data_IF_229196919336
#
_entry.id   IF_229196919336
#
_cell.length_a   1.000
_cell.length_b   1.000
_cell.length_c   1.000
_cell.angle_alpha   90.00
_cell.angle_beta   90.00
_cell.angle_gamma   90.00
#
_symmetry.space_group_name_H-M   'P 1'
#
loop_
_entity.id
_entity.type
_entity.pdbx_description
1 polymer ?
#
# COMPACT_ATOMS: atom_id res chain seq x y z
N UNK A 1 -23.55 2.72 -69.40
CA UNK A 1 -22.76 4.00 -69.12
C UNK A 1 -24.10 4.66 -68.20
N UNK A 2 -23.80 5.32 -66.83
CA UNK A 2 -23.93 7.03 -66.49
C UNK A 2 -24.09 6.78 -64.88
N UNK A 3 -22.38 7.31 -64.90
CA UNK A 3 -22.49 7.88 -63.30
C UNK A 3 -23.20 9.01 -62.83
N UNK A 4 -23.79 8.47 -61.35
CA UNK A 4 -24.35 9.71 -60.85
C UNK A 4 -23.82 9.75 -59.34
N UNK A 5 -22.46 10.68 -59.40
CA UNK A 5 -22.30 10.77 -58.04
C UNK A 5 -22.94 12.02 -57.32
N UNK A 6 -23.61 12.34 -56.16
CA UNK A 6 -24.65 13.61 -55.93
C UNK A 6 -23.49 13.87 -54.39
N UNK A 7 -23.09 15.06 -54.65
CA UNK A 7 -22.26 15.61 -53.66
C UNK A 7 -23.13 15.96 -52.28
N UNK A 8 -22.90 15.86 -51.44
CA UNK A 8 -23.54 16.39 -49.85
C UNK A 8 -22.40 17.57 -49.73
N UNK A 9 -22.96 19.05 -49.49
CA UNK A 9 -22.73 19.89 -49.04
C UNK A 9 -22.40 19.60 -47.51
N UNK A 10 -21.38 19.79 -47.22
CA UNK A 10 -20.97 20.45 -45.33
C UNK A 10 -21.53 21.99 -45.19
N UNK A 11 -22.40 21.74 -44.07
CA UNK A 11 -22.57 23.29 -43.87
C UNK A 11 -22.14 23.68 -42.38
N UNK A 12 -21.53 25.37 -42.64
CA UNK A 12 -20.83 25.80 -41.71
C UNK A 12 -22.05 26.61 -41.11
N UNK A 13 -22.16 26.86 -39.86
CA UNK A 13 -22.03 28.11 -39.08
C UNK A 13 -21.43 27.71 -37.78
N UNK A 14 -20.46 28.85 -37.18
CA UNK A 14 -19.14 29.04 -36.27
C UNK A 14 -20.21 29.86 -35.01
N UNK A 15 -19.39 30.07 -34.04
CA UNK A 15 -19.16 30.71 -32.81
C UNK A 15 -19.78 30.35 -31.33
N UNK A 16 -18.90 29.73 -30.89
CA UNK A 16 -18.82 30.47 -29.27
C UNK A 16 -17.83 29.86 -28.58
N UNK A 17 -16.75 30.94 -28.55
CA UNK A 17 -15.71 30.45 -27.68
C UNK A 17 -15.42 31.17 -26.72
N UNK A 18 -15.41 30.90 -25.57
CA UNK A 18 -15.00 31.45 -24.39
C UNK A 18 -15.40 30.68 -22.97
N UNK A 19 -14.45 29.67 -22.54
CA UNK A 19 -13.94 29.70 -20.83
C UNK A 19 -13.26 28.93 -20.49
N UNK A 20 -12.03 29.59 -20.66
CA UNK A 20 -10.97 28.79 -20.04
C UNK A 20 -11.06 28.94 -18.76
N UNK A 21 -11.21 27.88 -18.24
CA UNK A 21 -11.04 27.17 -16.86
C UNK A 21 -9.97 27.06 -16.07
N UNK A 22 -9.00 28.16 -16.17
CA UNK A 22 -7.48 27.92 -15.37
C UNK A 22 -8.18 27.58 -13.70
N UNK A 23 -8.12 26.20 -13.70
CA UNK A 23 -8.06 26.10 -11.99
C UNK A 23 -7.25 24.39 -12.28
N UNK A 24 -6.60 24.45 -12.56
CA UNK A 24 -5.47 23.04 -12.40
C UNK A 24 -4.18 23.17 -12.02
N UNK A 25 -3.93 24.52 -11.59
CA UNK A 25 -2.62 24.73 -11.72
C UNK A 25 -2.54 25.31 -9.95
N UNK A 26 -3.76 25.07 -8.99
CA UNK A 26 -3.37 25.79 -7.42
C UNK A 26 -4.47 24.55 -6.78
N UNK A 27 -4.15 23.22 -6.80
CA UNK A 27 -4.61 22.46 -6.08
C UNK A 27 -3.25 21.37 -4.66
N UNK A 28 -2.37 21.89 -5.71
CA UNK A 28 -0.93 21.52 -4.72
C UNK A 28 -0.37 22.31 -3.25
N UNK A 29 -0.91 23.44 -3.43
CA UNK A 29 -0.46 24.26 -2.39
C UNK A 29 -1.16 24.25 -1.05
N UNK A 30 -1.92 23.45 -0.76
CA UNK A 30 -3.25 23.38 0.37
C UNK A 30 -2.83 22.18 1.36
N UNK A 31 -2.29 21.29 1.14
CA UNK A 31 -1.84 20.31 1.63
C UNK A 31 -0.75 20.36 2.80
N UNK A 32 -1.63 21.21 4.04
CA UNK A 32 -0.36 20.82 5.01
C UNK A 32 -0.44 19.55 5.28
N UNK A 33 1.40 18.88 5.47
CA UNK A 33 1.16 17.46 4.95
C UNK A 33 0.56 17.29 6.58
N UNK A 34 -0.19 16.87 7.19
CA UNK A 34 -0.40 16.26 8.16
C UNK A 34 0.87 15.08 8.52
N UNK A 35 2.17 15.02 9.37
CA UNK A 35 3.18 14.14 9.39
C UNK A 35 2.28 12.94 10.41
N UNK A 36 2.89 11.45 10.47
CA UNK A 36 2.76 10.73 11.24
C UNK A 36 3.36 11.35 12.58
N UNK A 37 2.44 10.70 13.54
CA UNK A 37 3.03 11.23 14.79
C UNK A 37 4.53 10.53 15.27
N UNK A 38 5.47 11.41 15.97
CA UNK A 38 6.48 10.91 16.46
C UNK A 38 6.56 9.28 17.00
N UNK A 39 5.51 9.10 17.89
CA UNK A 39 5.53 7.76 18.79
C UNK A 39 5.15 6.53 17.43
N UNK A 40 4.28 6.93 16.69
CA UNK A 40 3.86 6.09 15.36
C UNK A 40 5.19 5.71 14.65
N UNK A 41 6.07 6.87 14.46
CA UNK A 41 6.89 6.33 13.38
C UNK A 41 7.83 6.16 14.08
N UNK A 42 8.32 6.38 15.28
CA UNK A 42 9.35 5.14 16.03
C UNK A 42 8.93 4.16 16.40
N UNK A 43 7.36 3.60 16.73
CA UNK A 43 7.26 2.07 16.65
C UNK A 43 7.47 1.86 15.51
N UNK A 44 6.93 2.01 14.06
CA UNK A 44 7.69 1.65 12.47
C UNK A 44 8.94 0.83 12.73
N UNK A 45 9.55 2.24 12.79
CA UNK A 45 11.24 2.11 13.08
C UNK A 45 11.70 0.83 13.65
N UNK A 46 10.76 1.01 15.19
CA UNK A 46 11.46 -0.62 15.62
C UNK A 46 10.93 -1.89 15.31
N UNK A 47 10.56 -2.04 14.08
CA UNK A 47 9.94 -3.45 13.99
C UNK A 47 11.28 -4.13 13.30
N UNK A 48 11.77 -4.89 13.87
CA UNK A 48 12.91 -5.97 13.40
C UNK A 48 12.52 -7.46 13.25
N UNK A 49 13.11 -8.03 12.07
CA UNK A 49 12.57 -9.38 11.93
C UNK A 49 13.20 -10.35 12.66
N UNK A 50 14.56 -10.13 12.91
CA UNK A 50 15.58 -10.73 13.84
C UNK A 50 16.11 -10.15 14.61
N UNK A 51 16.33 -10.97 15.85
CA UNK A 51 16.87 -11.03 16.95
C UNK A 51 18.21 -11.17 17.02
N UNK A 52 18.94 -10.12 17.50
CA UNK A 52 20.55 -9.72 17.61
C UNK A 52 21.34 -10.83 18.22
N UNK A 53 21.05 -11.75 18.94
CA UNK A 53 21.22 -12.59 20.11
C UNK A 53 22.58 -13.83 19.15
N UNK A 54 23.52 -13.11 19.68
CA UNK A 54 24.86 -14.07 19.09
C UNK A 54 25.08 -13.55 17.95
N UNK A 55 25.68 -15.32 17.53
CA UNK A 55 26.45 -15.04 15.86
C UNK A 55 25.04 -14.91 14.51
N UNK A 56 23.88 -15.57 14.92
CA UNK A 56 23.18 -16.67 14.20
C UNK A 56 22.14 -15.61 14.44
N UNK A 57 21.45 -15.41 12.74
CA UNK A 57 20.37 -14.80 12.61
C UNK A 57 19.16 -15.18 12.36
N UNK A 58 18.38 -15.19 13.76
CA UNK A 58 17.61 -16.14 13.78
C UNK A 58 16.11 -15.25 14.04
N UNK A 59 14.38 -15.58 13.93
CA UNK A 59 13.85 -14.82 13.51
C UNK A 59 13.19 -14.54 15.30
N UNK A 60 12.86 -13.02 15.10
CA UNK A 60 12.11 -12.49 16.52
C UNK A 60 11.21 -13.21 17.19
N UNK A 61 11.43 -13.90 18.03
CA UNK A 61 10.52 -14.98 18.65
C UNK A 61 9.25 -14.50 19.17
N UNK A 62 9.12 -12.90 19.36
CA UNK A 62 7.61 -12.03 19.62
C UNK A 62 7.11 -11.54 18.43
N UNK A 63 7.51 -11.82 17.20
CA UNK A 63 7.09 -11.14 15.76
C UNK A 63 6.20 -11.19 15.76
N UNK A 64 5.82 -12.46 15.54
CA UNK A 64 4.14 -13.21 15.14
C UNK A 64 3.30 -12.79 16.28
N UNK A 65 3.97 -12.76 17.65
CA UNK A 65 2.85 -12.70 18.65
C UNK A 65 2.49 -11.16 18.98
N UNK A 66 3.19 -10.54 20.08
CA UNK A 66 3.22 -9.35 20.81
C UNK A 66 3.30 -8.35 19.73
N UNK A 67 4.58 -8.42 18.52
CA UNK A 67 4.39 -7.51 18.03
C UNK A 67 3.32 -7.44 16.75
N UNK A 68 2.84 -8.32 16.30
CA UNK A 68 2.03 -8.37 15.43
C UNK A 68 0.78 -7.88 16.39
N UNK A 69 0.40 -7.84 17.99
CA UNK A 69 -1.12 -7.77 18.27
C UNK A 69 -0.64 -6.20 18.55
N UNK A 70 0.37 -5.33 19.03
CA UNK A 70 0.77 -4.18 18.99
C UNK A 70 0.96 -3.82 17.68
N UNK A 71 0.91 -3.99 16.75
CA UNK A 71 0.68 -3.80 15.41
C UNK A 71 -1.08 -3.47 15.31
N UNK A 72 -1.54 -4.28 15.17
CA UNK A 72 -2.76 -4.49 15.43
C UNK A 72 -3.49 -3.25 16.20
N UNK A 73 -3.28 -3.10 17.28
CA UNK A 73 -3.53 -1.65 18.30
C UNK A 73 -2.99 -0.88 17.84
N UNK A 74 -2.26 -0.06 17.32
CA UNK A 74 -2.08 0.42 16.47
C UNK A 74 -2.67 1.25 15.29
N UNK A 75 -3.19 0.10 14.44
CA UNK A 75 -4.16 0.11 13.29
C UNK A 75 -5.56 0.39 13.30
N UNK A 76 -5.61 0.09 14.72
CA UNK A 76 -7.04 -0.01 15.12
C UNK A 76 -7.71 1.26 15.76
N UNK A 77 -6.54 2.26 16.05
CA UNK A 77 -6.60 3.75 16.62
C UNK A 77 -7.33 4.34 15.77
N UNK A 78 -8.33 5.34 15.86
CA UNK A 78 -8.17 6.78 15.02
C UNK A 78 -7.31 7.52 14.48
N UNK A 79 -6.82 6.95 13.13
CA UNK A 79 -5.98 7.82 12.76
C UNK A 79 -6.38 8.92 11.46
N UNK A 80 -5.26 9.69 11.03
CA UNK A 80 -5.68 10.62 10.07
C UNK A 80 -5.17 9.58 8.45
N UNK A 81 -5.81 10.04 7.82
CA UNK A 81 -5.36 9.38 6.30
C UNK A 81 -4.17 10.41 5.98
N UNK A 82 -3.86 10.31 4.34
CA UNK A 82 -2.69 11.16 4.34
C UNK A 82 -2.93 13.06 3.46
N UNK A 83 -4.63 12.52 3.33
CA UNK A 83 -4.82 14.20 3.36
C UNK A 83 -5.71 14.88 4.44
N UNK A 84 -5.63 13.97 6.17
CA UNK A 84 -5.48 14.65 7.12
C UNK A 84 -6.96 13.82 7.35
N UNK A 85 -7.53 13.69 6.62
CA UNK A 85 -9.01 13.57 6.72
C UNK A 85 -9.13 12.17 8.39
N UNK A 86 -9.72 12.45 9.70
CA UNK A 86 -9.87 10.97 10.44
C UNK A 86 -10.50 10.14 9.80
N UNK A 87 -10.14 8.74 10.01
CA UNK A 87 -10.55 7.48 9.52
C UNK A 87 -9.94 6.40 10.41
N UNK A 88 -10.67 5.30 10.46
CA UNK A 88 -10.09 3.95 11.02
C UNK A 88 -10.11 2.81 9.79
N UNK A 89 -8.98 1.90 10.10
CA UNK A 89 -8.65 0.97 8.77
C UNK A 89 -10.07 -0.55 9.37
N UNK A 90 -10.15 -0.69 8.49
CA UNK A 90 -10.83 -2.20 8.16
C UNK A 90 -10.78 -3.46 7.83
N UNK A 91 -10.87 -4.39 8.36
CA UNK A 91 -10.16 -5.61 8.45
C UNK A 91 -10.21 -5.79 6.78
N UNK A 92 -11.78 -5.32 6.31
CA UNK A 92 -11.84 -5.54 4.61
C UNK A 92 -9.99 -4.83 3.72
N UNK A 93 -10.31 -3.99 4.22
CA UNK A 93 -8.54 -3.08 3.53
C UNK A 93 -7.30 -3.74 3.64
N UNK A 94 -7.05 -4.31 5.16
CA UNK A 94 -6.14 -5.12 5.21
C UNK A 94 -6.00 -6.44 4.65
N UNK A 95 -7.24 -7.02 4.26
CA UNK A 95 -7.30 -8.03 3.50
C UNK A 95 -7.08 -7.98 2.03
N UNK A 96 -7.22 -7.02 2.17
CA UNK A 96 -6.92 -6.47 0.15
C UNK A 96 -5.13 -6.13 0.06
N UNK A 97 -4.84 -6.15 0.83
CA UNK A 97 -3.34 -6.16 0.61
C UNK A 97 -2.30 -6.69 0.82
N UNK A 98 -3.10 -7.99 2.30
CA UNK A 98 -2.75 -9.80 1.90
C UNK A 98 -2.86 -10.12 0.89
N UNK A 99 -3.96 -10.62 0.41
CA UNK A 99 -4.48 -10.95 -0.83
C UNK A 99 -3.19 -10.59 -2.64
N UNK A 100 -2.86 -9.28 -2.28
CA UNK A 100 -1.73 -9.21 -3.17
C UNK A 100 -0.39 -9.72 -2.91
N UNK A 101 -0.07 -9.62 -1.65
CA UNK A 101 1.22 -9.96 -0.66
C UNK A 101 0.94 -11.48 -0.88
N UNK A 102 -0.11 -12.23 -0.31
CA UNK A 102 0.12 -13.89 -0.31
C UNK A 102 -0.26 -14.21 -2.37
N UNK A 103 -0.28 -13.43 -3.08
CA UNK A 103 -0.21 -13.55 -4.70
C UNK A 103 1.07 -13.57 -4.96
N UNK A 104 1.97 -12.24 -4.68
CA UNK A 104 3.34 -12.85 -4.97
C UNK A 104 4.23 -14.03 -4.39
N UNK A 105 3.60 -14.61 -3.01
CA UNK A 105 4.36 -15.36 -1.99
C UNK A 105 3.78 -16.44 -2.72
N UNK A 106 2.84 -16.94 -2.78
CA UNK A 106 2.37 -18.36 -3.81
C UNK A 106 2.96 -18.25 -5.39
N UNK A 107 3.50 -17.29 -5.80
CA UNK A 107 4.09 -17.47 -7.23
C UNK A 107 5.61 -17.61 -6.95
N UNK A 108 6.51 -17.33 -5.95
CA UNK A 108 7.55 -17.37 -5.58
C UNK A 108 7.54 -18.80 -5.02
N UNK A 109 7.02 -19.21 -4.12
CA UNK A 109 6.95 -20.92 -3.83
C UNK A 109 6.53 -21.74 -4.69
N UNK A 110 5.77 -21.93 -5.71
CA UNK A 110 5.31 -22.73 -6.37
C UNK A 110 6.12 -22.64 -7.89
N UNK A 111 7.19 -21.66 -8.05
CA UNK A 111 8.43 -21.63 -8.83
C UNK A 111 9.35 -22.69 -8.98
N UNK A 112 10.60 -23.18 -9.32
CA UNK A 112 11.50 -23.85 -9.60
C UNK A 112 12.73 -23.20 -9.19
N UNK A 113 12.71 -22.21 -8.85
CA UNK A 113 13.64 -21.25 -8.24
C UNK A 113 12.98 -20.00 -7.85
N UNK A 114 12.69 -20.47 -6.21
CA UNK A 114 12.30 -19.19 -5.42
C UNK A 114 13.10 -18.26 -5.04
N UNK A 115 14.43 -18.22 -5.13
CA UNK A 115 14.82 -17.31 -5.63
C UNK A 115 15.07 -16.17 -6.43
N UNK A 116 15.49 -16.92 -7.77
CA UNK A 116 15.26 -15.97 -9.11
C UNK A 116 13.93 -15.61 -9.25
N UNK A 117 12.89 -16.02 -9.00
CA UNK A 117 11.39 -15.24 -8.80
C UNK A 117 11.32 -14.75 -8.17
N UNK A 118 11.60 -14.52 -6.63
CA UNK A 118 11.82 -13.08 -5.70
C UNK A 118 12.50 -12.38 -6.78
N UNK A 119 13.32 -12.33 -6.95
CA UNK A 119 14.33 -10.91 -7.77
C UNK A 119 13.35 -10.83 -8.90
N UNK A 120 12.68 -11.24 -9.91
CA UNK A 120 11.71 -10.86 -10.70
C UNK A 120 10.40 -10.29 -10.25
N UNK A 121 10.07 -10.56 -8.84
CA UNK A 121 8.82 -10.34 -8.00
C UNK A 121 9.23 -8.94 -7.72
N UNK A 122 10.55 -8.46 -6.86
CA UNK A 122 10.60 -7.11 -6.18
C UNK A 122 10.24 -6.06 -6.47
N UNK A 123 10.65 -6.01 -7.55
CA UNK A 123 9.26 -4.71 -8.63
C UNK A 123 8.00 -4.45 -7.69
N UNK A 124 7.69 -6.01 -8.02
CA UNK A 124 5.89 -5.80 -7.91
C UNK A 124 5.73 -5.78 -6.64
N UNK A 125 6.40 -6.43 -5.80
CA UNK A 125 6.67 -6.28 -3.93
C UNK A 125 6.71 -4.75 -3.88
N UNK A 126 7.84 -3.97 -4.26
CA UNK A 126 7.61 -2.39 -4.28
C UNK A 126 6.78 -2.01 -4.56
N UNK A 127 5.86 -2.16 -5.61
CA UNK A 127 4.90 -1.25 -5.69
C UNK A 127 3.86 -1.37 -4.87
N UNK A 128 3.66 -2.57 -3.93
CA UNK A 128 2.86 -2.81 -3.04
C UNK A 128 2.77 -1.27 -2.25
N UNK A 129 3.85 -0.90 -2.04
CA UNK A 129 4.40 0.72 -1.16
C UNK A 129 3.12 1.73 -2.03
N UNK A 130 3.57 1.32 -3.26
CA UNK A 130 2.81 3.04 -4.36
C UNK A 130 1.30 2.36 -4.05
N UNK A 131 0.85 1.48 -4.09
CA UNK A 131 -0.49 1.19 -4.18
C UNK A 131 -1.23 1.56 -2.16
N UNK A 132 -0.24 1.23 -1.34
CA UNK A 132 -0.45 1.82 0.07
C UNK A 132 -0.50 3.30 -0.12
N UNK A 133 0.32 3.85 -0.58
CA UNK A 133 0.50 5.23 -1.05
C UNK A 133 -1.01 6.00 -1.35
N UNK A 134 -1.20 5.43 -2.71
CA UNK A 134 -2.12 5.67 -3.51
C UNK A 134 -3.63 5.52 -2.60
N UNK A 135 -3.77 4.10 -2.09
CA UNK A 135 -4.85 4.07 -0.75
C UNK A 135 -5.15 5.08 -0.11
N UNK A 136 -3.76 5.85 0.94
CA UNK A 136 -3.80 6.46 1.67
C UNK A 136 -4.39 7.67 1.28
N UNK A 137 -3.90 7.96 0.28
CA UNK A 137 -4.51 9.75 -0.34
C UNK A 137 -5.80 9.81 -0.97
N UNK A 138 -6.38 8.64 -1.13
CA UNK A 138 -7.79 8.43 -1.55
C UNK A 138 -8.47 8.42 -0.24
N UNK A 139 -7.80 8.10 0.80
CA UNK A 139 -8.51 8.23 2.17
C UNK A 139 -9.57 6.92 2.48
N UNK A 140 -8.54 5.51 1.84
CA UNK A 140 -8.88 4.50 2.56
C UNK A 140 -8.46 3.60 3.22
N UNK A 141 -7.15 3.88 3.84
CA UNK A 141 -5.94 3.75 4.71
C UNK A 141 -5.65 4.81 5.64
N UNK A 142 -5.32 4.48 6.73
CA UNK A 142 -4.94 5.70 7.60
C UNK A 142 -3.40 5.45 7.55
N UNK A 143 -2.79 6.79 7.63
CA UNK A 143 -0.77 7.08 7.73
C UNK A 143 -0.25 5.78 8.06
N UNK A 144 -0.94 5.83 9.51
CA UNK A 144 -0.02 4.03 10.19
C UNK A 144 0.06 3.32 9.02
N UNK A 145 -1.17 2.68 8.83
CA UNK A 145 -1.05 1.78 8.11
C UNK A 145 0.02 1.79 6.34
N UNK A 146 -0.64 2.57 6.06
CA UNK A 146 0.60 3.29 5.04
C UNK A 146 1.98 2.96 5.22
N UNK A 147 2.74 3.99 5.80
CA UNK A 147 4.09 4.06 6.32
C UNK A 147 4.50 2.62 6.64
N UNK A 148 3.43 1.69 8.42
CA UNK A 148 3.96 0.38 8.06
C UNK A 148 4.17 -0.40 6.98
N UNK A 149 3.15 -0.34 5.80
CA UNK A 149 3.52 -1.39 4.57
C UNK A 149 4.70 -0.87 4.26
N UNK A 150 4.84 0.32 3.87
CA UNK A 150 6.23 1.02 3.36
C UNK A 150 7.43 0.68 3.63
N UNK A 151 7.45 0.84 4.89
CA UNK A 151 8.54 0.29 5.78
C UNK A 151 9.02 -0.62 5.92
N UNK A 152 8.38 -2.08 5.89
CA UNK A 152 8.09 -3.30 5.96
C UNK A 152 8.96 -3.89 4.08
N UNK A 153 8.03 -3.03 3.44
CA UNK A 153 8.17 -3.40 1.94
C UNK A 153 9.70 -2.68 0.97
N UNK A 154 9.79 -1.77 1.95
CA UNK A 154 11.02 -0.87 0.90
C UNK A 154 12.55 -0.46 1.78
N UNK A 155 11.95 -1.10 3.57
CA UNK A 155 13.34 -1.34 4.24
C UNK A 155 13.60 -2.34 4.91
N UNK A 156 12.78 -3.37 5.21
CA UNK A 156 12.83 -4.53 5.95
C UNK A 156 13.07 -5.76 4.59
N UNK A 157 12.29 -5.89 3.82
CA UNK A 157 12.51 -7.01 2.82
C UNK A 157 13.27 -6.56 1.98
N UNK A 158 14.54 -7.51 2.18
CA UNK A 158 15.71 -7.66 1.31
C UNK A 158 15.85 -8.79 0.22
N UNK A 159 15.28 -9.98 0.84
CA UNK A 159 15.74 -11.16 0.43
C UNK A 159 14.30 -11.83 0.03
N UNK A 160 13.76 -13.26 -0.31
CA UNK A 160 12.56 -14.29 0.01
C UNK A 160 12.71 -14.48 0.86
N UNK A 161 13.37 -15.03 2.02
CA UNK A 161 13.40 -15.05 3.49
C UNK A 161 12.67 -14.11 4.21
N UNK A 162 12.94 -12.51 3.73
CA UNK A 162 12.41 -11.26 4.72
C UNK A 162 10.89 -11.30 4.67
N UNK A 163 11.17 -11.80 2.99
CA UNK A 163 9.48 -11.26 2.27
C UNK A 163 8.76 -12.31 2.63
N UNK A 164 8.99 -13.80 3.05
CA UNK A 164 8.56 -15.04 3.82
C UNK A 164 8.12 -14.11 5.11
N UNK A 165 8.98 -13.68 6.09
CA UNK A 165 8.99 -13.04 7.07
C UNK A 165 7.90 -11.92 7.24
N UNK A 166 7.58 -11.07 6.18
CA UNK A 166 7.01 -9.92 6.30
C UNK A 166 5.39 -10.66 5.64
N UNK A 167 5.41 -11.57 4.82
CA UNK A 167 3.49 -12.37 4.62
C UNK A 167 3.74 -12.90 6.15
N UNK A 168 4.18 -13.77 6.59
CA UNK A 168 3.35 -14.04 8.04
C UNK A 168 3.70 -12.92 9.24
N UNK A 169 4.21 -12.31 9.49
CA UNK A 169 3.92 -10.76 10.26
C UNK A 169 2.36 -10.54 9.62
N UNK A 170 2.14 -10.40 8.37
CA UNK A 170 0.88 -9.55 8.23
C UNK A 170 -0.33 -10.81 8.00
N UNK A 171 0.10 -12.24 7.85
CA UNK A 171 -1.16 -13.08 8.02
C UNK A 171 -1.36 -13.10 9.78
N UNK A 172 -0.37 -12.86 10.77
CA UNK A 172 -0.48 -13.06 12.03
C UNK A 172 -1.67 -11.89 12.71
N UNK A 173 -1.06 -10.27 11.59
CA UNK A 173 -2.13 -9.15 11.80
C UNK A 173 -3.44 -9.34 11.59
N UNK A 174 -3.54 -10.25 10.37
CA UNK A 174 -5.30 -10.74 9.93
C UNK A 174 -5.75 -11.12 11.24
N UNK A 175 -4.65 -12.38 11.51
CA UNK A 175 -5.29 -13.09 12.78
C UNK A 175 -5.92 -12.05 13.84
N UNK A 176 -5.33 -11.70 14.45
CA UNK A 176 -5.20 -10.43 15.76
C UNK A 176 -6.19 -9.54 15.03
N UNK A 177 -6.47 -9.30 13.99
CA UNK A 177 -7.52 -8.05 13.37
C UNK A 177 -8.95 -8.65 13.80
N UNK A 178 -9.05 -10.14 13.61
CA UNK A 178 -10.27 -10.70 13.77
C UNK A 178 -10.84 -10.44 15.17
N UNK A 179 -12.19 -9.70 15.04
CA UNK A 179 -12.99 -8.97 15.94
C UNK A 179 -12.35 -7.98 17.08
N UNK A 180 -11.35 -7.44 16.38
CA UNK A 180 -10.79 -5.70 16.63
C UNK A 180 -10.85 -5.08 16.03
N UNK A 181 -11.18 -5.07 15.04
CA UNK A 181 -11.23 -4.48 13.54
C UNK A 181 -12.69 -4.07 13.05
N UNK A 182 -13.39 -3.38 12.50
CA UNK A 182 -14.93 -3.12 12.02
C UNK A 182 -14.78 -3.92 10.37
N UNK A 183 -15.61 -4.48 10.43
CA UNK A 183 -16.01 -5.06 8.99
C UNK A 183 -16.06 -3.87 7.92
#
# INVERSE_FOLDING_TARGET
MDNKFGNKSYNNNPKNQSSQNSNSHNRHEQYSKKVLDADSKNFINSIKYYDEIGEAKNINVNLFSEKAEEIVNQIAKRGSTCTGKEGQNKITQLRRFYNDILTIKNKIEYSKNPELEFQKELPYIKMIAAKANYACQRDHITMFLNEFIKHNVLNLVKTNKDYNIFCTLFESIIAYSTGTLPK
#
